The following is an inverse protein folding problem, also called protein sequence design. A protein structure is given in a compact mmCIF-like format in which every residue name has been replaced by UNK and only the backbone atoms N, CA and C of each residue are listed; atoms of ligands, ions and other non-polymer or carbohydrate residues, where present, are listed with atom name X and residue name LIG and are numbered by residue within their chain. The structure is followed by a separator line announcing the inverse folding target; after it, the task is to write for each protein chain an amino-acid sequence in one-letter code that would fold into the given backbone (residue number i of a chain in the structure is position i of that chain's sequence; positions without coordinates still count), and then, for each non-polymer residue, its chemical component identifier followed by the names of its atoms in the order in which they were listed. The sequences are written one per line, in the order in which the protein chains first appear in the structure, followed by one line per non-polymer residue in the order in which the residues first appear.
data_IF_195335364542
#
_entry.id   IF_195335364542
#
_cell.length_a   1.000
_cell.length_b   1.000
_cell.length_c   1.000
_cell.angle_alpha   90.00
_cell.angle_beta   90.00
_cell.angle_gamma   90.00
#
_symmetry.space_group_name_H-M   'P 1'
#
loop_
_entity.id
_entity.type
_entity.pdbx_description
1 polymer ?
#
# COMPACT_ATOMS: atom_id res chain seq x y z
N UNK A 1 -36.21 -0.04 -38.07
CA UNK A 1 -35.60 1.35 -37.63
C UNK A 1 -34.15 1.96 -38.41
N UNK A 2 -33.80 3.25 -38.24
CA UNK A 2 -32.11 2.90 -38.68
C UNK A 2 -31.59 2.69 -37.36
N UNK A 3 -29.81 3.51 -37.54
CA UNK A 3 -29.22 3.71 -36.26
C UNK A 3 -29.24 4.93 -36.11
N UNK A 4 -29.07 5.75 -35.36
CA UNK A 4 -29.39 6.74 -34.31
C UNK A 4 -27.24 7.41 -34.05
N UNK A 5 -27.10 8.36 -34.57
CA UNK A 5 -25.86 9.03 -34.15
C UNK A 5 -25.77 8.62 -32.64
N UNK A 6 -24.71 7.97 -32.04
CA UNK A 6 -24.32 8.33 -30.58
C UNK A 6 -24.36 9.84 -29.82
N UNK A 7 -23.97 11.08 -30.20
CA UNK A 7 -23.67 12.19 -30.02
C UNK A 7 -24.84 12.92 -30.10
N UNK A 8 -26.13 11.85 -30.23
CA UNK A 8 -27.19 12.70 -30.17
C UNK A 8 -28.05 12.61 -28.90
N UNK A 9 -27.54 12.03 -27.94
CA UNK A 9 -27.08 12.12 -26.54
C UNK A 9 -25.82 12.37 -25.90
N UNK A 10 -26.27 13.61 -25.18
CA UNK A 10 -25.01 14.13 -23.83
C UNK A 10 -24.92 13.30 -22.42
N UNK A 11 -23.61 12.54 -22.61
CA UNK A 11 -23.60 12.35 -21.13
C UNK A 11 -22.89 12.95 -20.35
N UNK A 12 -23.60 13.50 -18.80
CA UNK A 12 -23.15 14.74 -18.11
C UNK A 12 -22.54 14.11 -17.03
N UNK A 13 -21.75 15.05 -16.28
CA UNK A 13 -21.04 14.40 -14.47
C UNK A 13 -21.75 15.78 -13.86
N UNK A 14 -22.58 16.61 -13.90
CA UNK A 14 -22.48 17.70 -13.24
C UNK A 14 -23.66 17.62 -12.09
N UNK A 15 -24.09 16.97 -12.16
CA UNK A 15 -25.53 16.87 -11.14
C UNK A 15 -24.37 16.23 -9.47
N UNK A 16 -25.62 16.55 -8.74
CA UNK A 16 -24.46 16.03 -7.21
C UNK A 16 -24.49 14.33 -7.27
N UNK A 17 -23.82 13.57 -6.81
CA UNK A 17 -23.33 12.37 -7.28
C UNK A 17 -23.51 11.54 -8.32
N UNK A 18 -23.31 12.52 -9.20
CA UNK A 18 -22.80 11.93 -10.69
C UNK A 18 -21.72 11.88 -11.06
N UNK A 19 -22.07 10.90 -11.59
CA UNK A 19 -20.22 10.15 -12.22
C UNK A 19 -20.35 8.94 -13.20
N UNK A 20 -19.13 8.50 -13.76
CA UNK A 20 -19.42 7.80 -15.26
C UNK A 20 -20.32 6.50 -15.35
N UNK A 21 -20.97 6.12 -15.98
CA UNK A 21 -21.91 5.65 -17.15
C UNK A 21 -20.68 4.26 -16.54
N UNK A 22 -21.27 2.89 -16.18
CA UNK A 22 -20.31 1.52 -15.74
C UNK A 22 -20.15 0.93 -17.42
N UNK A 23 -21.49 1.11 -18.28
CA UNK A 23 -21.43 1.01 -19.42
C UNK A 23 -22.57 1.42 -20.65
N UNK A 24 -21.92 2.06 -21.60
CA UNK A 24 -22.96 2.56 -22.70
C UNK A 24 -22.76 1.73 -24.10
N UNK A 25 -23.78 0.76 -24.44
CA UNK A 25 -23.91 0.06 -25.40
C UNK A 25 -24.70 0.11 -26.46
N UNK A 26 -24.02 0.43 -27.53
CA UNK A 26 -25.09 -0.26 -29.08
C UNK A 26 -25.50 -1.24 -29.61
N UNK A 27 -26.49 -1.43 -29.68
CA UNK A 27 -27.25 -2.51 -30.45
C UNK A 27 -27.82 -2.85 -31.59
N UNK A 28 -27.19 -3.21 -32.83
CA UNK A 28 -27.53 -2.72 -34.19
C UNK A 28 -28.44 -3.91 -34.82
N UNK A 29 -29.81 -4.05 -33.91
CA UNK A 29 -30.74 -4.70 -34.24
C UNK A 29 -31.78 -4.14 -35.39
N UNK A 30 -33.21 -4.76 -35.91
CA UNK A 30 -33.77 -4.19 -36.85
C UNK A 30 -34.42 -2.78 -36.29
N UNK A 31 -34.24 -2.32 -35.16
CA UNK A 31 -34.00 -1.16 -34.50
C UNK A 31 -33.26 -0.92 -33.91
N UNK A 32 -32.34 -0.03 -33.94
CA UNK A 32 -30.71 0.22 -32.92
C UNK A 32 -31.52 0.51 -31.36
N UNK A 33 -30.74 -0.43 -30.65
CA UNK A 33 -30.95 0.50 -28.75
C UNK A 33 -29.68 0.71 -28.49
N UNK A 34 -29.56 1.56 -27.81
CA UNK A 34 -28.66 1.93 -26.58
C UNK A 34 -28.97 1.80 -25.44
N UNK A 35 -27.89 1.07 -24.16
CA UNK A 35 -28.26 1.15 -23.14
C UNK A 35 -27.19 1.52 -22.48
N UNK A 36 -27.91 2.48 -21.25
CA UNK A 36 -26.66 2.92 -20.29
C UNK A 36 -27.21 1.96 -18.97
N UNK A 37 -25.48 1.68 -18.43
CA UNK A 37 -25.81 0.94 -17.38
C UNK A 37 -25.12 2.03 -16.08
N UNK A 38 -25.58 2.15 -14.84
CA UNK A 38 -25.73 3.38 -13.95
C UNK A 38 -25.33 2.59 -12.33
N UNK A 39 -24.17 2.23 -12.23
CA UNK A 39 -23.87 1.29 -10.82
C UNK A 39 -23.54 2.30 -9.81
N UNK A 40 -24.18 1.72 -8.54
CA UNK A 40 -24.19 2.37 -7.23
C UNK A 40 -25.55 2.35 -6.08
N UNK A 41 -25.25 2.44 -5.35
CA UNK A 41 -26.07 2.34 -4.03
C UNK A 41 -27.14 3.75 -4.49
N UNK A 42 -28.11 2.81 -4.70
CA UNK A 42 -29.35 4.10 -5.17
C UNK A 42 -28.95 4.77 -6.69
N UNK A 43 -28.25 3.87 -7.59
CA UNK A 43 -27.99 3.87 -8.46
C UNK A 43 -29.30 4.81 -9.51
N UNK A 44 -29.42 5.71 -9.98
CA UNK A 44 -30.25 6.34 -10.99
C UNK A 44 -29.46 6.84 -12.05
N UNK A 45 -30.61 7.16 -13.20
CA UNK A 45 -30.45 7.60 -14.29
C UNK A 45 -30.88 8.92 -15.08
N UNK A 46 -30.59 9.75 -14.85
CA UNK A 46 -31.75 11.22 -15.25
C UNK A 46 -31.46 11.07 -16.78
N UNK A 47 -32.74 11.28 -17.36
CA UNK A 47 -32.95 11.26 -18.76
C UNK A 47 -34.14 12.38 -19.22
N UNK A 48 -33.58 14.12 -18.68
CA UNK A 48 -34.79 14.93 -19.17
C UNK A 48 -36.21 14.84 -19.19
N UNK A 49 -36.31 13.65 -18.73
CA UNK A 49 -38.15 13.54 -18.76
C UNK A 49 -38.36 12.58 -17.13
N UNK A 50 -37.25 12.54 -16.57
CA UNK A 50 -37.43 11.72 -14.59
C UNK A 50 -36.15 11.03 -14.57
N UNK A 51 -36.24 10.18 -13.39
CA UNK A 51 -35.17 9.83 -12.92
C UNK A 51 -35.54 8.01 -13.06
N UNK A 52 -34.91 7.19 -13.59
CA UNK A 52 -34.88 6.04 -14.02
C UNK A 52 -34.21 5.03 -12.14
N UNK A 53 -34.96 4.98 -11.15
CA UNK A 53 -34.08 4.44 -10.37
C UNK A 53 -33.81 3.05 -10.65
N UNK A 54 -32.93 2.43 -9.76
CA UNK A 54 -32.58 0.96 -9.52
C UNK A 54 -33.58 0.00 -9.18
N UNK A 55 -34.67 0.25 -8.51
CA UNK A 55 -35.87 -0.65 -8.40
C UNK A 55 -36.64 -0.64 -9.91
N UNK A 56 -36.72 0.24 -10.69
CA UNK A 56 -37.13 0.48 -12.15
C UNK A 56 -36.87 -0.64 -13.00
N UNK A 57 -35.92 -1.23 -12.83
CA UNK A 57 -36.04 -2.65 -13.96
C UNK A 57 -35.96 -3.73 -13.24
N UNK A 58 -36.94 -3.88 -12.15
CA UNK A 58 -37.17 -5.28 -11.60
C UNK A 58 -36.24 -5.39 -10.55
N UNK A 59 -35.14 -4.82 -10.26
CA UNK A 59 -34.22 -5.27 -8.64
C UNK A 59 -33.92 -4.32 -8.53
N UNK A 60 -33.84 -4.12 -6.66
CA UNK A 60 -32.89 -3.36 -5.99
C UNK A 60 -31.46 -4.14 -5.74
N UNK A 61 -30.11 -4.05 -6.69
CA UNK A 61 -29.23 -4.58 -6.91
C UNK A 61 -28.18 -3.24 -6.63
N UNK A 62 -28.40 -2.18 -6.89
CA UNK A 62 -27.21 -1.13 -6.79
C UNK A 62 -27.08 -1.23 -8.84
N UNK A 63 -27.63 -1.27 -9.53
CA UNK A 63 -27.77 -1.49 -10.98
C UNK A 63 -28.90 -0.33 -11.40
N UNK A 64 -28.90 0.67 -11.78
CA UNK A 64 -29.85 1.15 -12.95
C UNK A 64 -29.36 1.15 -14.05
N UNK A 65 -30.49 0.39 -15.36
CA UNK A 65 -30.19 0.26 -16.55
C UNK A 65 -31.25 1.33 -17.47
N UNK A 66 -31.29 1.96 -18.44
CA UNK A 66 -31.67 2.57 -19.56
C UNK A 66 -31.45 2.61 -20.68
N UNK A 67 -32.83 2.10 -20.98
CA UNK A 67 -32.98 2.16 -22.87
C UNK A 67 -33.21 2.77 -23.54
N UNK A 68 -32.35 3.40 -24.70
CA UNK A 68 -33.57 4.27 -25.77
C UNK A 68 -33.34 3.17 -27.15
N UNK A 69 -34.56 3.73 -27.53
CA UNK A 69 -34.38 3.11 -29.01
C UNK A 69 -34.01 4.19 -29.73
N UNK A 70 -33.35 4.19 -31.57
CA UNK A 70 -33.54 5.19 -32.32
C UNK A 70 -34.97 4.78 -33.20
N UNK A 71 -35.41 6.43 -33.22
CA UNK A 71 -36.24 6.89 -33.97
C UNK A 71 -36.59 5.97 -35.40
N UNK A 72 -37.19 5.77 -36.12
CA UNK A 72 -37.70 6.02 -37.62
C UNK A 72 -36.51 6.00 -39.02
N UNK A 73 -36.81 7.88 -38.24
CA UNK A 73 -36.06 8.66 -38.77
C UNK A 73 -34.78 8.83 -38.88
N UNK A 74 -33.73 8.21 -38.00
CA UNK A 74 -32.39 8.00 -37.63
C UNK A 74 -31.65 8.99 -36.67
N UNK A 75 -32.58 10.44 -36.45
CA UNK A 75 -32.46 11.59 -35.82
C UNK A 75 -32.69 11.94 -34.16
N UNK A 76 -33.51 10.69 -33.79
CA UNK A 76 -33.46 11.16 -32.23
C UNK A 76 -33.51 9.73 -31.52
N UNK A 77 -32.64 9.14 -30.20
CA UNK A 77 -33.28 8.54 -29.46
C UNK A 77 -34.37 8.66 -28.38
N UNK A 78 -35.02 7.82 -28.31
CA UNK A 78 -36.40 7.67 -28.35
C UNK A 78 -36.55 6.66 -27.07
N UNK A 79 -37.24 6.99 -25.67
CA UNK A 79 -38.14 5.97 -24.52
C UNK A 79 -39.34 6.82 -24.55
N UNK A 80 -40.47 5.79 -24.78
CA UNK A 80 -41.78 5.87 -24.57
C UNK A 80 -42.37 6.99 -25.17
N UNK A 81 -41.49 7.51 -26.58
CA UNK A 81 -42.32 8.24 -27.65
C UNK A 81 -41.29 9.77 -27.61
N UNK A 82 -40.53 9.72 -26.48
CA UNK A 82 -39.97 10.83 -26.41
C UNK A 82 -38.56 11.19 -26.60
N UNK A 83 -37.58 11.93 -27.53
CA UNK A 83 -36.34 12.60 -27.53
C UNK A 83 -35.85 12.89 -26.44
N UNK A 84 -34.92 11.99 -26.50
CA UNK A 84 -34.03 11.68 -24.83
C UNK A 84 -32.59 12.88 -25.95
N UNK A 85 -31.98 13.58 -24.99
CA UNK A 85 -30.71 14.82 -25.54
C UNK A 85 -29.77 14.36 -24.37
N UNK A 86 -29.99 14.16 -23.15
CA UNK A 86 -28.83 13.87 -21.77
C UNK A 86 -29.31 13.14 -21.33
N UNK A 87 -28.24 12.28 -20.51
CA UNK A 87 -28.34 10.99 -19.47
C UNK A 87 -27.35 11.82 -18.27
N UNK A 88 -27.33 11.16 -17.13
CA UNK A 88 -26.66 11.25 -16.30
C UNK A 88 -26.70 10.50 -15.23
N UNK A 89 -25.59 9.81 -15.17
CA UNK A 89 -25.50 8.36 -13.74
C UNK A 89 -25.38 9.04 -12.51
N UNK A 90 -26.02 9.13 -11.54
CA UNK A 90 -25.76 9.71 -10.00
C UNK A 90 -26.21 8.71 -9.30
N UNK A 91 -25.20 8.41 -8.42
CA UNK A 91 -25.68 7.56 -7.29
C UNK A 91 -25.34 7.70 -5.52
N UNK A 92 -25.66 7.44 -4.64
CA UNK A 92 -25.09 7.97 -3.41
C UNK A 92 -23.32 7.83 -2.92
N UNK A 93 -22.84 7.08 -3.52
CA UNK A 93 -21.34 7.36 -3.49
C UNK A 93 -21.21 8.46 -3.07
N UNK A 94 -20.24 8.93 -2.16
CA UNK A 94 -20.41 10.40 -1.66
C UNK A 94 -18.63 10.93 -1.64
N UNK A 95 -17.99 11.60 -1.78
CA UNK A 95 -16.77 11.87 -1.00
C UNK A 95 -16.93 11.53 0.02
N UNK A 96 -15.14 11.16 0.63
CA UNK A 96 -14.92 11.31 1.87
C UNK A 96 -14.27 12.00 1.94
N UNK A 97 -13.98 13.35 3.34
CA UNK A 97 -13.16 13.87 3.71
C UNK A 97 -12.00 13.52 3.66
N UNK A 98 -10.49 13.98 3.32
CA UNK A 98 -9.71 13.17 3.34
C UNK A 98 -9.28 12.99 4.88
N UNK A 99 -9.58 14.29 6.07
CA UNK A 99 -9.19 14.04 7.29
C UNK A 99 -9.70 13.03 8.17
N UNK A 100 -10.53 12.27 7.45
CA UNK A 100 -10.95 11.01 7.99
C UNK A 100 -10.25 10.06 8.82
N UNK A 101 -8.94 10.14 8.12
CA UNK A 101 -8.10 9.35 7.90
C UNK A 101 -6.65 10.46 8.85
N UNK A 102 -6.30 10.03 10.22
CA UNK A 102 -4.96 10.45 10.38
C UNK A 102 -4.05 9.92 9.30
N UNK A 103 -2.64 10.32 8.97
CA UNK A 103 -1.26 10.16 8.53
C UNK A 103 -0.96 10.49 9.44
N UNK A 104 0.30 9.22 10.74
CA UNK A 104 0.99 9.61 11.84
C UNK A 104 2.49 8.86 10.97
N UNK A 105 3.77 9.37 11.68
CA UNK A 105 4.55 9.03 11.23
C UNK A 105 5.82 8.88 13.15
N UNK A 106 4.60 8.61 14.06
CA UNK A 106 4.62 8.23 15.32
C UNK A 106 5.90 7.19 15.91
N UNK A 107 5.58 6.08 15.26
CA UNK A 107 6.60 4.74 14.95
C UNK A 107 7.85 4.71 14.98
N UNK A 108 8.55 4.44 15.24
CA UNK A 108 9.77 4.40 15.00
C UNK A 108 10.33 3.48 14.03
N UNK A 109 11.06 4.80 13.37
CA UNK A 109 11.50 4.41 11.57
C UNK A 109 10.16 5.25 10.85
N UNK A 110 8.79 5.37 11.07
CA UNK A 110 7.51 6.10 10.62
C UNK A 110 8.09 7.71 9.91
N UNK A 111 7.64 7.40 8.11
CA UNK A 111 8.35 8.44 7.70
C UNK A 111 6.51 9.18 6.97
N UNK A 112 6.62 10.04 5.83
CA UNK A 112 5.75 10.72 5.46
C UNK A 112 5.66 9.31 4.43
N UNK A 113 4.25 9.40 3.84
CA UNK A 113 3.91 8.65 2.86
C UNK A 113 4.68 8.93 1.46
N UNK A 114 4.98 8.58 0.62
CA UNK A 114 5.57 8.70 -1.09
C UNK A 114 4.62 9.00 -1.52
N UNK A 115 3.14 8.38 -1.62
CA UNK A 115 1.70 8.62 -2.32
C UNK A 115 0.58 9.14 -1.22
N UNK A 116 -0.25 9.94 -1.62
CA UNK A 116 -1.47 9.81 -0.83
C UNK A 116 -2.17 10.55 -2.50
N UNK A 117 -3.15 9.52 -2.72
CA UNK A 117 -3.56 10.04 -3.95
C UNK A 117 -5.34 9.50 -3.86
N UNK A 118 -6.33 10.80 -4.08
CA UNK A 118 -7.57 10.24 -4.13
C UNK A 118 -8.11 10.35 -5.78
N UNK A 119 -8.50 9.00 -6.00
CA UNK A 119 -9.32 9.18 -7.57
C UNK A 119 -10.77 8.87 -7.50
N UNK A 120 -10.87 10.55 -8.31
CA UNK A 120 -12.25 10.95 -8.52
C UNK A 120 -12.88 10.16 -9.78
N UNK A 121 -11.92 8.81 -10.52
CA UNK A 121 -12.48 9.19 -11.98
C UNK A 121 -12.70 7.02 -11.77
N UNK A 122 -12.79 6.60 -11.18
CA UNK A 122 -13.09 5.30 -10.76
C UNK A 122 -14.10 4.54 -9.78
N UNK A 123 -15.42 3.84 -10.92
CA UNK A 123 -16.35 3.55 -10.10
C UNK A 123 -17.19 4.62 -8.98
N UNK A 124 -18.63 4.12 -8.52
CA UNK A 124 -19.56 5.23 -7.60
C UNK A 124 -18.84 5.67 -6.52
N UNK A 125 -17.88 5.29 -5.47
CA UNK A 125 -17.36 5.96 -4.53
C UNK A 125 -15.58 5.89 -5.09
N UNK A 126 -15.20 7.09 -3.99
CA UNK A 126 -14.06 7.63 -4.17
C UNK A 126 -12.89 6.62 -3.65
N UNK A 127 -11.94 6.49 -4.40
CA UNK A 127 -10.76 5.53 -3.70
C UNK A 127 -9.59 6.26 -3.10
N UNK A 128 -8.81 5.91 -2.14
CA UNK A 128 -7.91 6.69 -2.26
C UNK A 128 -6.77 5.78 -1.83
N UNK A 129 -5.92 6.21 -2.61
CA UNK A 129 -4.35 5.08 -2.49
C UNK A 129 -3.54 6.04 -1.78
N UNK A 130 -2.92 4.97 -0.74
CA UNK A 130 -1.33 5.60 0.03
C UNK A 130 -0.24 4.66 -0.49
N UNK A 131 1.24 5.04 -0.94
CA UNK A 131 1.74 4.43 -1.21
C UNK A 131 3.08 4.78 -0.39
N UNK A 132 3.85 4.01 0.19
CA UNK A 132 5.21 4.17 1.14
C UNK A 132 6.09 3.27 0.46
N UNK A 133 7.18 3.52 0.20
CA UNK A 133 8.23 3.22 -0.34
C UNK A 133 9.97 3.22 0.39
N UNK A 134 10.89 2.20 -0.02
CA UNK A 134 11.69 2.20 1.01
C UNK A 134 11.84 0.59 1.25
N UNK A 135 12.97 0.24 1.89
CA UNK A 135 13.64 -1.47 2.00
C UNK A 135 12.52 -1.98 3.24
N UNK A 136 11.71 -2.63 2.57
CA UNK A 136 10.91 -3.64 3.50
C UNK A 136 9.48 -2.53 3.94
N UNK A 137 9.05 -1.79 3.06
CA UNK A 137 7.85 -1.13 3.25
C UNK A 137 6.94 -1.77 3.79
N UNK A 138 6.02 -0.78 4.43
CA UNK A 138 4.79 -1.85 5.20
C UNK A 138 3.64 0.01 5.54
N UNK A 139 2.72 -0.81 5.64
CA UNK A 139 1.36 0.39 5.55
C UNK A 139 1.07 0.06 6.99
N UNK A 140 1.08 0.22 8.14
CA UNK A 140 0.31 -0.03 9.42
C UNK A 140 -1.09 0.79 9.52
N UNK A 141 -2.17 0.02 9.80
CA UNK A 141 -3.36 0.24 9.80
C UNK A 141 -4.21 0.23 11.28
N UNK A 142 -4.66 1.76 11.43
CA UNK A 142 -5.65 1.56 12.77
C UNK A 142 -4.23 1.29 14.49
N UNK A 143 -3.34 1.89 14.28
CA UNK A 143 -2.50 1.44 15.42
C UNK A 143 -2.06 0.00 15.74
N UNK A 144 -0.95 -0.77 14.79
CA UNK A 144 -0.80 -2.17 14.33
C UNK A 144 -1.75 -3.01 14.37
N UNK A 145 -2.98 -3.08 14.31
CA UNK A 145 -4.33 -3.43 13.95
C UNK A 145 -4.43 -4.35 12.64
N UNK A 146 -3.02 -4.08 11.62
CA UNK A 146 -2.95 -4.49 10.45
C UNK A 146 -2.44 -3.83 9.21
N UNK A 147 -1.26 -4.63 8.66
CA UNK A 147 -0.30 -4.70 8.37
C UNK A 147 0.17 -4.85 6.71
N UNK A 148 0.36 -3.85 5.96
CA UNK A 148 0.40 -4.49 4.54
C UNK A 148 1.36 -4.19 3.93
N UNK A 149 2.27 -5.17 3.66
CA UNK A 149 3.57 -5.41 3.03
C UNK A 149 3.30 -5.60 1.83
N UNK A 150 4.54 -5.48 0.68
CA UNK A 150 4.67 -5.63 -0.33
C UNK A 150 6.19 -6.38 -0.54
N UNK A 151 6.46 -7.64 -1.07
CA UNK A 151 7.76 -7.93 -1.06
C UNK A 151 9.12 -7.24 -1.94
N UNK A 152 8.40 -6.15 -2.99
CA UNK A 152 8.84 -5.06 -3.80
C UNK A 152 9.41 -4.41 -3.12
N UNK A 153 9.06 -3.84 -2.23
CA UNK A 153 10.60 -2.43 -1.01
C UNK A 153 9.49 -1.53 -1.90
N UNK A 154 8.10 -1.62 -2.12
CA UNK A 154 6.77 -0.64 -2.33
C UNK A 154 5.61 -0.96 -1.87
N UNK A 155 4.93 -0.47 -0.22
CA UNK A 155 3.54 -0.76 0.13
C UNK A 155 2.65 -0.19 -0.62
N UNK A 156 1.55 -0.33 -1.12
CA UNK A 156 0.35 0.30 -1.55
C UNK A 156 -0.65 0.01 -1.07
N UNK A 157 -1.68 0.93 -0.30
CA UNK A 157 -2.73 0.43 0.34
C UNK A 157 -4.07 1.13 -0.13
N UNK A 158 -5.06 0.90 -0.81
CA UNK A 158 -6.18 1.51 -1.90
C UNK A 158 -7.48 1.28 -0.63
N UNK A 159 -8.02 2.20 -0.54
CA UNK A 159 -9.46 2.77 0.41
C UNK A 159 -10.66 2.89 -0.53
N UNK A 160 -12.14 2.43 -0.17
CA UNK A 160 -12.88 3.06 -0.65
C UNK A 160 -13.81 3.49 0.39
N UNK A 161 -13.89 5.20 -0.11
CA UNK A 161 -15.59 5.37 0.77
C UNK A 161 -16.58 4.84 0.84
N UNK A 162 -16.88 4.81 2.05
CA UNK A 162 -18.55 3.89 2.41
C UNK A 162 -19.39 5.46 1.70
N UNK A 163 -20.80 4.57 2.02
CA UNK A 163 -22.04 4.83 1.54
C UNK A 163 -22.51 6.40 1.71
N UNK A 164 -21.99 6.51 2.91
CA UNK A 164 -22.79 7.56 4.23
C UNK A 164 -21.12 8.69 3.64
N UNK A 165 -20.81 8.65 3.37
CA UNK A 165 -19.17 9.98 3.43
C UNK A 165 -18.84 9.87 4.64
N UNK A 166 -18.94 9.11 5.34
CA UNK A 166 -18.57 9.07 6.80
C UNK A 166 -16.91 8.03 7.19
N UNK A 167 -16.71 7.48 6.35
CA UNK A 167 -15.80 6.76 6.55
C UNK A 167 -14.63 6.54 5.56
N UNK A 168 -13.41 6.04 5.37
CA UNK A 168 -12.75 4.80 4.07
C UNK A 168 -12.37 3.64 4.61
N UNK A 169 -12.80 2.69 4.01
CA UNK A 169 -13.33 1.28 4.53
C UNK A 169 -12.24 -0.10 3.73
N UNK A 170 -11.65 -0.82 4.06
CA UNK A 170 -10.94 -1.66 3.65
C UNK A 170 -11.89 -2.76 4.18
N UNK A 171 -12.26 -3.99 3.31
CA UNK A 171 -12.75 -4.95 3.74
C UNK A 171 -13.99 -5.14 4.91
N UNK A 172 -14.35 -3.91 4.33
CA UNK A 172 -15.91 -3.69 5.55
C UNK A 172 -15.57 -3.36 6.96
N UNK A 173 -13.79 -2.79 7.08
CA UNK A 173 -13.46 -2.40 8.42
C UNK A 173 -13.02 -1.42 7.95
N UNK A 174 -13.60 0.17 8.59
CA UNK A 174 -13.36 2.01 8.68
C UNK A 174 -12.08 1.91 9.09
N UNK A 175 -10.89 2.76 8.43
CA UNK A 175 -10.03 3.09 8.58
C UNK A 175 -9.83 4.48 9.02
N UNK A 176 -9.30 4.57 10.25
CA UNK A 176 -9.08 5.87 10.97
C UNK A 176 -7.39 6.93 11.22
N UNK A 177 -6.27 5.48 10.86
CA UNK A 177 -5.45 5.86 10.65
C UNK A 177 -4.39 5.06 9.91
N UNK A 178 -3.39 5.33 9.25
CA UNK A 178 -2.31 4.94 8.60
C UNK A 178 -1.38 5.36 8.91
N UNK A 179 -0.12 4.41 8.92
CA UNK A 179 1.13 5.17 9.13
C UNK A 179 2.14 4.01 8.28
N UNK A 180 2.94 4.77 7.15
CA UNK A 180 4.19 4.36 6.26
C UNK A 180 5.23 4.27 7.43
N UNK A 181 5.49 2.93 7.62
CA UNK A 181 6.64 2.61 8.61
C UNK A 181 7.28 1.58 7.43
N UNK A 182 9.00 1.99 7.61
CA UNK A 182 9.56 0.41 6.84
C UNK A 182 9.26 -0.60 8.03
N UNK A 183 9.45 -1.74 7.91
CA UNK A 183 9.32 -2.86 8.61
C UNK A 183 9.93 -2.71 10.28
N UNK A 184 9.83 -2.57 11.93
CA UNK A 184 10.52 -2.05 12.73
C UNK A 184 11.60 -2.52 12.19
N UNK A 185 12.72 -1.58 12.80
CA UNK A 185 14.08 -1.81 12.32
C UNK A 185 14.88 -2.57 12.93
N UNK A 186 14.39 -3.97 12.68
CA UNK A 186 15.81 -4.84 12.52
C UNK A 186 15.46 -6.07 11.91
N UNK A 187 15.92 -6.83 11.20
CA UNK A 187 15.83 -8.52 11.08
C UNK A 187 17.25 -8.93 10.86
N UNK A 188 18.48 -8.49 10.19
CA UNK A 188 19.54 -9.25 10.02
C UNK A 188 20.66 -8.20 9.25
N UNK A 189 22.19 -7.92 9.73
CA UNK A 189 23.06 -6.88 9.05
C UNK A 189 23.36 -8.13 8.14
N UNK A 190 24.02 -7.20 7.35
CA UNK A 190 25.23 -8.69 6.01
C UNK A 190 25.96 -9.06 7.18
N UNK A 191 26.75 -10.19 6.90
CA UNK A 191 27.63 -10.47 7.47
C UNK A 191 29.13 -9.62 7.25
N UNK A 192 29.57 -9.35 6.23
CA UNK A 192 30.45 -8.63 4.85
C UNK A 192 30.65 -7.19 6.20
N UNK A 193 29.40 -6.62 6.62
CA UNK A 193 29.60 -5.24 7.58
C UNK A 193 30.98 -5.51 8.36
N UNK A 194 31.20 -6.34 9.05
CA UNK A 194 32.63 -6.90 9.92
C UNK A 194 33.36 -7.81 8.98
N UNK A 195 34.61 -7.01 8.82
CA UNK A 195 35.49 -7.49 8.26
C UNK A 195 36.09 -8.69 9.21
N UNK A 196 36.25 -9.83 9.08
CA UNK A 196 37.03 -10.79 9.95
C UNK A 196 38.56 -10.96 8.97
N UNK A 197 39.54 -10.17 10.02
CA UNK A 197 41.15 -10.20 9.52
C UNK A 197 42.03 -11.22 10.24
N UNK A 198 42.93 -11.83 9.47
CA UNK A 198 44.09 -12.92 9.98
C UNK A 198 45.44 -12.48 9.58
N UNK A 199 45.69 -10.93 9.83
CA UNK A 199 46.99 -10.07 9.21
C UNK A 199 47.95 -9.81 10.44
N UNK A 200 47.46 -9.79 11.87
CA UNK A 200 47.97 -9.55 12.98
C UNK A 200 48.87 -10.71 12.95
N UNK A 201 50.00 -10.55 14.30
CA UNK A 201 50.73 -11.67 14.28
C UNK A 201 49.97 -12.38 15.71
N UNK A 202 50.10 -13.71 15.32
CA UNK A 202 49.36 -14.78 16.22
C UNK A 202 47.71 -15.00 15.71
N UNK A 203 47.46 -14.02 14.33
CA UNK A 203 45.97 -14.23 14.28
C UNK A 203 45.60 -15.23 13.51
N UNK A 204 44.43 -15.58 13.51
CA UNK A 204 43.76 -17.09 13.18
C UNK A 204 42.51 -17.08 13.00
N UNK A 205 41.66 -17.43 12.47
CA UNK A 205 40.03 -18.33 11.75
C UNK A 205 39.01 -18.23 13.29
N UNK A 206 38.07 -17.46 13.36
CA UNK A 206 37.19 -17.80 14.48
C UNK A 206 36.73 -19.17 14.46
N UNK A 207 36.99 -19.62 15.69
CA UNK A 207 36.26 -21.13 15.99
C UNK A 207 35.10 -21.20 15.53
N UNK A 208 34.00 -20.12 15.83
CA UNK A 208 32.34 -20.31 15.48
C UNK A 208 32.23 -18.75 15.29
N UNK A 209 31.00 -18.73 14.50
CA UNK A 209 30.33 -17.14 13.71
C UNK A 209 29.00 -17.38 13.61
N UNK A 210 28.08 -17.37 14.36
CA UNK A 210 26.57 -17.86 14.36
C UNK A 210 25.70 -16.65 15.01
N UNK A 211 24.54 -16.75 14.23
CA UNK A 211 23.59 -15.43 13.93
C UNK A 211 22.34 -16.27 14.32
N UNK A 212 21.82 -15.16 15.41
CA UNK A 212 20.28 -15.48 15.89
C UNK A 212 19.18 -14.35 15.33
N UNK A 213 18.19 -15.12 14.50
CA UNK A 213 16.98 -13.62 14.34
C UNK A 213 15.98 -13.90 14.77
N UNK A 214 16.00 -14.84 15.73
CA UNK A 214 14.61 -15.11 16.53
C UNK A 214 14.06 -13.85 17.48
N UNK A 215 15.05 -13.01 17.39
CA UNK A 215 14.61 -11.55 18.31
C UNK A 215 14.72 -10.53 17.34
N UNK A 216 14.11 -9.32 18.10
CA UNK A 216 13.64 -8.01 17.26
C UNK A 216 15.00 -7.38 16.55
N UNK A 217 16.37 -7.72 16.66
CA UNK A 217 17.20 -7.66 16.25
C UNK A 217 18.64 -8.64 16.00
N UNK A 218 19.17 -9.11 14.51
CA UNK A 218 20.08 -10.17 14.77
C UNK A 218 21.24 -9.97 15.61
N UNK A 219 21.09 -10.85 16.17
CA UNK A 219 22.43 -10.88 17.12
C UNK A 219 23.24 -12.14 17.20
N UNK A 220 25.11 -11.40 16.65
CA UNK A 220 25.88 -12.10 16.11
C UNK A 220 26.97 -12.90 16.61
N UNK A 221 27.10 -13.95 17.15
CA UNK A 221 28.42 -14.09 17.91
C UNK A 221 29.61 -14.72 17.19
N UNK A 222 30.76 -13.79 17.69
CA UNK A 222 31.96 -14.36 17.15
C UNK A 222 33.14 -15.04 18.64
N UNK A 223 33.37 -16.88 18.27
CA UNK A 223 34.32 -17.31 18.99
C UNK A 223 35.73 -17.33 18.63
N UNK A 224 36.26 -17.02 19.80
CA UNK A 224 37.67 -16.66 20.00
C UNK A 224 38.49 -18.10 20.56
N UNK A 225 38.65 -18.99 20.58
CA UNK A 225 39.46 -19.90 21.52
C UNK A 225 41.32 -20.72 21.50
N UNK A 226 41.57 -20.47 22.63
CA UNK A 226 43.07 -20.46 22.82
C UNK A 226 43.98 -20.13 23.59
N UNK A 227 44.93 -20.22 23.98
CA UNK A 227 45.34 -20.61 25.23
C UNK A 227 45.86 -18.90 25.12
N UNK A 228 45.63 -17.42 25.81
CA UNK A 228 45.69 -16.32 25.85
C UNK A 228 45.09 -16.02 24.56
N UNK A 229 43.98 -15.69 24.00
CA UNK A 229 43.20 -15.97 22.94
C UNK A 229 42.53 -14.33 22.97
N UNK A 230 42.63 -13.10 22.05
CA UNK A 230 42.01 -12.34 21.98
C UNK A 230 41.37 -11.52 20.68
N UNK A 231 40.17 -11.21 20.46
CA UNK A 231 39.49 -10.33 20.04
C UNK A 231 40.03 -8.81 20.07
N UNK A 232 40.36 -8.97 18.84
CA UNK A 232 40.72 -7.33 18.51
C UNK A 232 40.03 -6.61 17.57
N UNK A 233 39.03 -5.38 17.73
CA UNK A 233 38.22 -4.41 17.04
C UNK A 233 38.62 -3.45 16.56
N UNK A 234 38.29 -3.02 15.47
CA UNK A 234 38.48 -1.26 15.24
C UNK A 234 37.17 -0.41 15.32
N UNK A 235 37.16 0.19 15.91
CA UNK A 235 36.37 1.38 16.64
C UNK A 235 36.57 2.61 16.14
N UNK A 236 36.04 3.08 14.68
CA UNK A 236 35.80 4.62 14.51
C UNK A 236 37.87 4.43 14.29
N UNK A 237 38.57 3.37 13.59
CA UNK A 237 39.99 3.67 13.56
C UNK A 237 40.98 3.44 14.51
N UNK A 238 39.78 3.27 15.88
CA UNK A 238 40.79 3.20 16.62
C UNK A 238 40.95 1.84 17.38
N UNK A 239 42.38 1.19 17.83
CA UNK A 239 42.59 -0.11 17.88
C UNK A 239 41.73 -0.30 19.18
N UNK A 240 41.07 -1.08 20.08
CA UNK A 240 40.63 -1.92 21.10
C UNK A 240 40.96 -3.68 21.41
N UNK A 241 40.87 -3.58 22.22
CA UNK A 241 41.56 -5.11 22.30
C UNK A 241 40.34 -5.59 23.80
N UNK A 242 39.42 -6.48 23.51
CA UNK A 242 38.04 -6.64 24.39
C UNK A 242 38.54 -7.44 25.58
N UNK A 243 39.46 -8.64 25.37
CA UNK A 243 40.20 -9.57 25.95
C UNK A 243 41.73 -9.84 26.26
N UNK A 244 42.45 -9.71 27.12
CA UNK A 244 43.54 -10.68 27.47
C UNK A 244 43.00 -11.97 28.19
N UNK A 245 43.27 -12.99 27.52
CA UNK A 245 42.98 -14.07 27.62
C UNK A 245 43.62 -14.55 29.06
N UNK A 246 43.19 -14.60 30.34
CA UNK A 246 43.71 -15.76 31.32
C UNK A 246 44.36 -17.26 31.07
N UNK A 247 43.99 -17.51 30.24
CA UNK A 247 43.48 -18.93 30.11
C UNK A 247 42.83 -19.96 30.42
N UNK A 248 41.39 -19.02 30.69
CA UNK A 248 40.48 -19.90 30.42
C UNK A 248 39.52 -19.67 29.24
N UNK A 249 38.54 -20.22 29.23
CA UNK A 249 37.56 -20.21 27.89
C UNK A 249 36.79 -18.80 27.73
N UNK A 250 37.57 -17.64 27.17
CA UNK A 250 37.02 -16.44 26.85
C UNK A 250 35.82 -16.01 26.53
N UNK A 251 34.89 -15.15 26.79
CA UNK A 251 33.56 -15.30 26.23
C UNK A 251 33.49 -14.40 24.95
N UNK A 252 32.93 -15.00 24.24
CA UNK A 252 32.59 -14.74 23.02
C UNK A 252 32.34 -12.82 22.62
N UNK A 253 32.26 -12.31 21.46
CA UNK A 253 31.96 -10.97 20.75
C UNK A 253 30.68 -11.59 20.60
N UNK A 254 29.96 -10.29 21.05
CA UNK A 254 28.46 -10.52 20.74
C UNK A 254 28.14 -9.00 20.48
N UNK A 255 27.64 -8.97 19.15
CA UNK A 255 27.25 -7.83 18.25
C UNK A 255 25.71 -7.73 17.84
N UNK A 256 25.05 -6.63 18.36
CA UNK A 256 23.93 -6.63 17.91
C UNK A 256 23.59 -5.71 16.33
N UNK A 257 23.09 -5.88 15.44
CA UNK A 257 22.44 -5.21 14.11
C UNK A 257 21.87 -3.87 14.73
N UNK A 258 22.32 -2.87 14.27
CA UNK A 258 21.52 -1.49 14.28
C UNK A 258 20.20 -1.54 13.65
N UNK A 259 19.19 -0.60 14.14
CA UNK A 259 17.86 0.02 13.17
C UNK A 259 17.94 -0.48 11.99
N UNK A 260 18.99 0.43 11.33
CA UNK A 260 19.11 0.24 9.77
C UNK A 260 19.33 -0.97 9.07
N UNK A 261 19.79 -2.02 9.78
CA UNK A 261 20.29 -2.87 8.65
C UNK A 261 21.67 -3.22 8.05
N UNK A 262 22.34 -1.68 8.81
CA UNK A 262 23.36 -0.88 8.26
C UNK A 262 25.03 -1.23 8.80
N UNK A 263 24.90 -1.52 10.20
CA UNK A 263 26.24 -1.66 11.34
C UNK A 263 25.40 -3.16 11.99
N UNK A 264 26.57 -3.29 12.38
CA UNK A 264 26.82 -4.38 13.96
C UNK A 264 27.41 -3.31 14.91
N UNK A 265 26.30 -3.62 15.83
CA UNK A 265 26.59 -2.43 17.15
C UNK A 265 27.37 -2.98 18.26
N UNK A 266 28.86 -3.32 18.87
CA UNK A 266 29.39 -3.61 20.03
C UNK A 266 29.22 -2.78 21.42
N UNK A 267 28.29 -2.69 22.32
CA UNK A 267 27.96 -1.69 23.23
C UNK A 267 27.72 -0.74 22.97
N UNK A 268 26.39 -0.38 21.90
CA UNK A 268 26.12 0.43 21.03
C UNK A 268 26.52 1.13 20.18
N UNK A 269 28.20 0.81 20.05
CA UNK A 269 29.10 1.20 19.06
C UNK A 269 29.44 0.47 17.78
N UNK A 270 29.19 1.22 16.27
CA UNK A 270 29.81 0.07 15.36
C UNK A 270 30.89 0.05 14.93
N UNK A 271 31.04 -1.54 14.69
CA UNK A 271 32.34 -2.54 14.24
C UNK A 271 32.21 -2.77 12.88
N UNK A 272 33.62 -2.57 12.57
CA UNK A 272 34.06 -2.57 10.99
C UNK A 272 34.77 -3.49 10.66
N UNK A 273 35.27 -4.18 11.95
CA UNK A 273 36.21 -5.11 11.30
C UNK A 273 36.47 -5.94 13.59
N UNK A 274 36.69 -7.52 12.87
CA UNK A 274 37.45 -8.06 14.26
C UNK A 274 38.38 -9.20 13.97
N UNK A 275 39.48 -9.39 14.71
CA UNK A 275 40.74 -10.15 14.75
C UNK A 275 40.49 -11.05 15.69
N UNK A 276 40.55 -12.38 15.09
CA UNK A 276 41.25 -13.52 16.61
C UNK A 276 42.24 -13.71 16.55
N UNK A 277 43.14 -13.58 17.38
CA UNK A 277 44.79 -13.73 17.80
C UNK A 277 44.96 -14.64 19.21
N UNK A 278 46.01 -15.08 19.37
CA UNK A 278 46.88 -15.85 20.26
C UNK A 278 48.45 -15.44 20.76
#
# INVERSE_FOLDING_TARGET
CQSCAQNLITITTNGNGAHAMESDVTNIATCATRTFTCIGTLANIEGGQGTIMDADDGAVDGVATFTVTCNTAGTAWVNTGIDITQVECASKCLTCPSNLISITTASTGGHAMDGDVIDETTGPCLKRTFTCEGKGANIEINGDHGVITDESDVASFTLTCNEDGTAWMYNGVAITQVECAPLPACKMCEQNLIMKTTNGNGAKPFAMDTTDTSGTCAVRTLTCVGNQANIEEWINRSFFQLNNGDGTTDPPLVVTCNAGGTAWLFMGIPITQAECAV
#
